data_IF_881347283739
#
_entry.id   IF_881347283739
#
_cell.length_a   1.000
_cell.length_b   1.000
_cell.length_c   1.000
_cell.angle_alpha   90.00
_cell.angle_beta   90.00
_cell.angle_gamma   90.00
#
_symmetry.space_group_name_H-M   'P 1'
#
loop_
_entity.id
_entity.type
_entity.pdbx_description
1 polymer ?
#
# COMPACT_ATOMS: atom_id res chain seq x y z
N UNK A 1 -14.84 -52.77 59.78
CA UNK A 1 -14.95 -51.29 59.15
C UNK A 1 -13.78 -51.98 58.07
N UNK A 2 -14.11 -51.52 56.89
CA UNK A 2 -13.36 -51.77 55.05
C UNK A 2 -12.97 -50.53 54.51
N UNK A 3 -11.88 -50.84 54.39
CA UNK A 3 -11.44 -49.31 53.18
C UNK A 3 -11.95 -48.95 51.85
N UNK A 4 -12.43 -48.13 51.63
CA UNK A 4 -12.76 -47.78 50.31
C UNK A 4 -11.51 -47.24 49.27
N UNK A 5 -11.46 -48.48 48.26
CA UNK A 5 -10.70 -47.97 47.24
C UNK A 5 -11.69 -46.88 46.21
N UNK A 6 -11.27 -46.02 45.72
CA UNK A 6 -12.08 -45.92 44.32
C UNK A 6 -11.93 -46.96 43.08
N UNK A 7 -12.83 -46.84 42.39
CA UNK A 7 -13.04 -47.50 40.81
C UNK A 7 -12.46 -46.82 40.04
N UNK A 8 -11.00 -46.83 39.02
CA UNK A 8 -10.89 -45.93 37.77
C UNK A 8 -11.61 -46.50 36.82
N UNK A 9 -12.79 -45.65 36.64
CA UNK A 9 -13.80 -45.39 35.02
C UNK A 9 -12.76 -45.64 33.50
N UNK A 10 -12.52 -46.36 33.32
CA UNK A 10 -12.25 -46.46 31.52
C UNK A 10 -13.69 -45.80 30.95
N UNK A 11 -13.16 -44.58 30.24
CA UNK A 11 -14.17 -44.01 29.10
C UNK A 11 -13.73 -44.63 27.78
N UNK A 12 -14.30 -45.12 27.03
CA UNK A 12 -14.06 -45.23 25.52
C UNK A 12 -14.04 -44.54 24.80
N UNK A 13 -13.15 -44.64 23.58
CA UNK A 13 -13.04 -44.24 22.26
C UNK A 13 -13.42 -42.65 21.74
N UNK A 14 -12.23 -41.59 21.32
CA UNK A 14 -12.11 -41.44 20.35
C UNK A 14 -13.22 -40.42 19.67
N UNK A 15 -13.26 -38.85 19.38
CA UNK A 15 -12.84 -38.83 18.53
C UNK A 15 -12.19 -37.04 18.56
N UNK A 16 -10.69 -37.59 17.91
CA UNK A 16 -9.98 -36.88 17.25
C UNK A 16 -10.63 -35.52 16.36
N UNK A 17 -10.86 -34.40 17.41
CA UNK A 17 -11.53 -33.02 16.72
C UNK A 17 -10.42 -32.39 16.51
N UNK A 18 -9.34 -32.62 16.36
CA UNK A 18 -8.15 -32.06 16.27
C UNK A 18 -8.63 -31.40 14.81
N UNK A 19 -9.13 -30.61 14.02
CA UNK A 19 -9.24 -30.24 12.61
C UNK A 19 -7.68 -30.48 12.45
N UNK A 20 -7.69 -31.61 11.30
CA UNK A 20 -6.66 -32.29 10.15
C UNK A 20 -6.67 -31.12 9.30
N UNK A 21 -6.03 -29.94 9.49
CA UNK A 21 -6.40 -28.99 7.91
C UNK A 21 -5.18 -29.56 7.07
N UNK A 22 -5.50 -30.57 5.86
CA UNK A 22 -4.74 -31.13 5.26
C UNK A 22 -3.92 -30.32 4.84
N UNK A 23 -2.57 -30.50 4.64
CA UNK A 23 -1.57 -29.59 4.51
C UNK A 23 -1.17 -29.26 3.35
N UNK A 24 -1.00 -27.78 2.91
CA UNK A 24 -0.96 -26.91 2.25
C UNK A 24 0.22 -27.21 1.31
N UNK A 25 0.31 -27.90 -0.04
CA UNK A 25 1.54 -28.44 -0.71
C UNK A 25 1.46 -27.52 -2.16
N UNK A 26 0.84 -26.99 -2.72
CA UNK A 26 0.52 -26.12 -3.28
C UNK A 26 -0.67 -24.68 -3.05
N UNK A 27 0.21 -23.53 -3.31
CA UNK A 27 -0.57 -21.90 -2.56
C UNK A 27 -0.28 -21.15 -3.90
N UNK A 28 -1.41 -20.50 -4.31
CA UNK A 28 -1.38 -19.75 -5.13
C UNK A 28 -1.64 -18.12 -4.43
N UNK A 29 -0.73 -17.03 -4.66
CA UNK A 29 -0.63 -16.30 -3.94
C UNK A 29 -1.01 -14.84 -4.88
N UNK A 30 -1.99 -14.48 -4.67
CA UNK A 30 -2.48 -12.77 -5.06
C UNK A 30 -2.37 -11.60 -4.37
N UNK A 31 -1.30 -11.04 -4.39
CA UNK A 31 -0.56 -9.71 -4.23
C UNK A 31 -0.71 -8.35 -5.06
N UNK A 32 -1.31 -7.87 -4.17
CA UNK A 32 -1.92 -6.46 -4.29
C UNK A 32 -0.85 -5.60 -3.52
N UNK A 33 0.00 -4.93 -3.84
CA UNK A 33 0.64 -4.30 -3.30
C UNK A 33 0.25 -2.89 -3.13
N UNK A 34 0.74 -1.40 -2.12
CA UNK A 34 0.43 -0.60 -1.95
C UNK A 34 0.74 0.19 -2.64
N UNK A 35 0.05 1.91 -2.54
CA UNK A 35 0.49 2.99 -3.49
C UNK A 35 2.39 2.92 -3.37
N UNK A 36 2.63 2.27 -4.60
CA UNK A 36 4.42 2.14 -4.49
C UNK A 36 4.54 2.55 -6.05
N UNK A 37 6.09 3.13 -5.84
CA UNK A 37 6.64 3.21 -7.76
C UNK A 37 7.17 1.65 -7.74
N UNK A 38 6.65 1.11 -7.72
CA UNK A 38 7.38 -0.25 -8.18
C UNK A 38 6.76 -1.04 -9.06
N UNK A 39 7.13 -1.66 -9.84
CA UNK A 39 6.62 -2.81 -10.98
C UNK A 39 7.12 -4.16 -10.39
N UNK A 40 6.30 -4.88 -11.04
CA UNK A 40 6.77 -5.96 -10.89
C UNK A 40 8.34 -6.85 -10.03
N UNK A 41 8.74 -6.09 -11.12
CA UNK A 41 10.81 -6.54 -11.25
C UNK A 41 10.85 -6.38 -10.07
N UNK A 42 11.02 -4.87 -9.23
CA UNK A 42 10.93 -4.36 -8.69
C UNK A 42 10.41 -4.94 -6.89
N UNK A 43 9.28 -5.61 -7.17
CA UNK A 43 8.57 -6.36 -5.92
C UNK A 43 9.40 -7.54 -6.00
N UNK A 44 9.01 -8.37 -6.68
CA UNK A 44 10.15 -9.63 -6.49
C UNK A 44 11.61 -9.35 -6.22
N UNK A 45 12.25 -8.59 -6.28
CA UNK A 45 13.56 -8.42 -5.97
C UNK A 45 13.69 -7.56 -4.43
N UNK A 46 12.71 -7.39 -3.93
CA UNK A 46 11.96 -6.55 -2.59
C UNK A 46 11.63 -8.26 -2.26
N UNK A 47 11.21 -9.38 -2.93
CA UNK A 47 10.74 -10.30 -2.02
C UNK A 47 11.90 -11.68 -1.58
N UNK A 48 12.44 -11.74 -2.85
CA UNK A 48 14.34 -12.40 -2.59
C UNK A 48 14.88 -11.83 -1.76
N UNK A 49 14.96 -10.42 -1.47
CA UNK A 49 15.88 -9.68 -0.28
C UNK A 49 15.10 -10.39 1.05
N UNK A 50 13.86 -10.55 1.25
CA UNK A 50 13.21 -10.86 2.51
C UNK A 50 12.76 -12.15 2.43
N UNK A 51 13.03 -13.00 1.58
CA UNK A 51 12.61 -14.32 1.22
C UNK A 51 13.60 -15.07 1.66
N UNK A 52 15.11 -13.86 1.91
CA UNK A 52 17.01 -14.90 1.92
C UNK A 52 16.79 -14.29 3.58
N UNK A 53 16.59 -13.44 4.13
CA UNK A 53 16.30 -12.72 5.24
C UNK A 53 14.96 -14.22 6.23
N UNK A 54 14.02 -14.47 5.45
CA UNK A 54 13.23 -14.99 6.29
C UNK A 54 13.64 -16.30 6.72
N UNK A 55 14.49 -16.90 5.58
CA UNK A 55 15.24 -18.65 5.18
C UNK A 55 16.18 -18.66 5.99
N UNK A 56 17.12 -17.38 6.72
CA UNK A 56 18.16 -17.44 7.65
C UNK A 56 17.33 -17.18 8.94
N UNK A 57 16.28 -16.80 9.17
CA UNK A 57 15.86 -16.71 10.69
C UNK A 57 15.03 -17.61 11.25
N UNK A 58 14.34 -18.36 10.41
CA UNK A 58 13.68 -19.50 10.65
C UNK A 58 14.25 -20.73 10.29
N UNK A 59 15.48 -21.25 9.62
CA UNK A 59 15.85 -22.42 9.08
C UNK A 59 15.49 -23.25 7.86
N UNK A 60 14.71 -21.98 6.97
CA UNK A 60 14.09 -22.76 6.16
C UNK A 60 14.90 -22.94 4.87
N UNK A 61 14.65 -23.85 4.03
CA UNK A 61 15.18 -24.10 2.91
C UNK A 61 13.51 -22.85 1.50
N UNK A 62 14.19 -22.02 1.24
CA UNK A 62 13.40 -21.04 0.19
C UNK A 62 14.36 -21.17 -0.59
N UNK A 63 13.56 -21.36 -1.97
CA UNK A 63 13.89 -21.09 -3.33
C UNK A 63 13.06 -19.70 -3.83
N UNK A 64 13.56 -19.19 -4.33
CA UNK A 64 12.69 -18.14 -5.37
C UNK A 64 13.04 -18.16 -6.43
N UNK A 65 12.02 -18.63 -7.83
CA UNK A 65 12.34 -18.90 -9.30
C UNK A 65 12.67 -16.87 -10.06
N UNK A 66 12.63 -17.34 -11.32
CA UNK A 66 12.80 -16.00 -11.64
C UNK A 66 11.33 -15.20 -12.19
N UNK A 67 11.14 -14.18 -12.30
CA UNK A 67 10.00 -13.23 -12.72
C UNK A 67 9.84 -13.69 -14.09
N UNK A 68 8.24 -14.25 -14.32
CA UNK A 68 7.78 -14.50 -15.40
C UNK A 68 6.62 -13.08 -15.44
N UNK A 69 6.03 -13.34 -16.92
CA UNK A 69 4.90 -12.20 -17.22
C UNK A 69 3.81 -13.07 -17.88
N UNK A 70 2.95 -12.89 -17.80
CA UNK A 70 1.19 -13.31 -18.79
C UNK A 70 1.19 -11.88 -19.68
N UNK A 71 0.35 -12.21 -20.30
CA UNK A 71 -0.25 -11.01 -20.89
C UNK A 71 -0.98 -10.06 -20.31
N UNK A 72 -1.34 -9.92 -18.82
CA UNK A 72 -1.91 -9.82 -17.61
C UNK A 72 -1.14 -9.24 -16.81
N UNK A 73 -0.58 -9.94 -15.89
CA UNK A 73 0.01 -9.99 -14.85
C UNK A 73 1.41 -10.59 -14.74
N UNK A 74 2.41 -10.46 -13.71
CA UNK A 74 3.61 -10.59 -13.58
C UNK A 74 3.32 -11.90 -12.59
N UNK A 75 4.50 -13.03 -12.45
CA UNK A 75 4.60 -14.23 -11.78
C UNK A 75 5.73 -14.97 -11.08
N UNK A 76 6.15 -15.32 -10.09
CA UNK A 76 7.12 -15.81 -9.70
C UNK A 76 6.75 -17.14 -8.90
N UNK A 77 7.65 -18.06 -8.88
CA UNK A 77 7.37 -19.35 -7.73
C UNK A 77 8.62 -19.44 -6.50
N UNK A 78 7.74 -19.76 -5.67
CA UNK A 78 8.98 -20.34 -4.37
C UNK A 78 8.40 -21.25 -3.87
N UNK A 79 9.96 -22.45 -4.12
CA UNK A 79 9.87 -23.73 -2.86
C UNK A 79 10.18 -23.05 -1.59
N UNK A 80 9.49 -23.95 -0.50
CA UNK A 80 9.56 -23.63 0.79
C UNK A 80 9.29 -24.80 1.16
N UNK A 81 10.26 -25.10 2.29
CA UNK A 81 10.62 -26.53 3.12
C UNK A 81 11.65 -26.28 4.32
N UNK A 82 10.71 -26.82 5.71
CA UNK A 82 11.35 -26.79 6.54
C UNK A 82 12.31 -27.81 6.78
N UNK A 83 13.06 -27.72 7.45
CA UNK A 83 14.65 -29.10 7.74
C UNK A 83 14.24 -30.44 8.31
N UNK A 84 12.92 -30.19 8.36
CA UNK A 84 12.61 -32.21 9.18
C UNK A 84 11.92 -32.47 7.55
N UNK A 85 11.97 -33.70 6.99
CA UNK A 85 11.93 -34.14 5.71
C UNK A 85 10.02 -34.53 5.44
N UNK A 86 9.73 -34.87 6.70
CA UNK A 86 8.22 -34.80 7.13
C UNK A 86 7.66 -33.81 6.66
N UNK A 87 7.88 -32.75 6.52
CA UNK A 87 7.55 -31.50 6.44
C UNK A 87 7.02 -31.46 4.85
N UNK A 88 7.29 -32.32 3.57
CA UNK A 88 7.02 -31.88 2.18
C UNK A 88 7.04 -30.80 1.63
N UNK A 89 7.23 -29.98 1.89
CA UNK A 89 7.59 -28.52 1.48
C UNK A 89 5.86 -27.68 1.08
N UNK A 90 5.80 -26.66 0.50
CA UNK A 90 4.66 -26.05 0.05
C UNK A 90 5.57 -24.71 -1.25
N UNK A 91 4.99 -25.51 -2.29
CA UNK A 91 5.21 -24.49 -3.53
C UNK A 91 4.00 -23.35 -4.08
N UNK A 92 4.33 -22.16 -3.90
CA UNK A 92 3.65 -21.19 -3.85
C UNK A 92 3.94 -20.69 -5.15
N UNK A 93 2.90 -20.16 -5.74
CA UNK A 93 2.97 -19.47 -6.64
C UNK A 93 2.46 -18.12 -6.69
N UNK A 94 3.59 -16.75 -7.15
CA UNK A 94 2.81 -15.28 -6.72
C UNK A 94 2.55 -14.75 -7.62
N UNK A 95 1.15 -14.21 -8.02
CA UNK A 95 1.11 -12.98 -8.70
C UNK A 95 0.94 -11.66 -8.03
N UNK A 96 1.82 -10.78 -8.46
CA UNK A 96 2.00 -9.71 -8.71
C UNK A 96 0.54 -8.36 -9.24
N UNK A 97 -0.01 -7.99 -8.43
CA UNK A 97 -0.75 -6.62 -9.33
C UNK A 97 -0.42 -5.50 -9.05
N UNK A 98 0.66 -5.44 -9.35
CA UNK A 98 1.13 -3.73 -9.68
C UNK A 98 0.71 -2.62 -10.29
N UNK A 99 0.86 -1.53 -9.66
CA UNK A 99 -0.04 -0.05 -9.99
C UNK A 99 1.51 0.85 -10.68
N UNK A 100 2.49 0.36 -10.74
CA UNK A 100 3.43 1.35 -10.62
C UNK A 100 3.17 2.07 -12.09
N UNK A 101 2.58 2.24 -13.06
CA UNK A 101 2.45 2.90 -14.25
C UNK A 101 1.40 4.17 -13.74
N UNK A 102 0.42 3.33 -13.03
CA UNK A 102 -0.53 4.59 -12.53
C UNK A 102 -0.07 5.42 -11.86
N UNK A 103 1.10 5.24 -10.33
CA UNK A 103 1.54 5.91 -9.83
C UNK A 103 2.65 6.95 -10.76
N UNK A 104 3.10 6.34 -11.78
CA UNK A 104 4.34 6.77 -12.04
C UNK A 104 3.09 8.12 -13.26
N UNK A 105 2.42 7.93 -14.05
CA UNK A 105 1.27 8.86 -14.77
C UNK A 105 0.75 9.76 -13.67
N UNK A 106 0.43 9.63 -12.06
CA UNK A 106 0.09 10.52 -11.20
C UNK A 106 1.25 11.33 -10.52
N UNK A 107 2.39 10.84 -10.60
CA UNK A 107 3.51 11.70 -10.29
C UNK A 107 3.82 12.13 -11.46
N UNK A 108 3.91 12.31 -12.48
CA UNK A 108 4.78 12.35 -13.30
C UNK A 108 3.87 13.88 -13.95
N UNK A 109 2.82 14.68 -13.05
CA UNK A 109 2.49 15.88 -13.25
C UNK A 109 2.91 17.04 -12.81
N UNK A 110 2.81 18.22 -13.58
CA UNK A 110 3.45 19.83 -12.94
C UNK A 110 2.91 19.65 -12.01
N UNK A 111 3.83 20.08 -10.82
CA UNK A 111 3.41 20.47 -9.25
C UNK A 111 2.50 21.01 -9.01
N UNK A 112 1.93 22.12 -10.02
CA UNK A 112 0.37 23.31 -9.42
C UNK A 112 -0.59 22.02 -9.74
N UNK A 113 -0.82 21.07 -10.84
CA UNK A 113 -1.70 20.15 -10.78
C UNK A 113 -1.77 19.00 -10.18
N UNK A 114 -0.75 18.75 -9.47
CA UNK A 114 -0.41 18.07 -8.28
C UNK A 114 -1.17 18.30 -7.26
N UNK A 115 -1.16 19.05 -6.67
CA UNK A 115 -1.62 20.13 -5.57
C UNK A 115 -2.97 20.39 -5.97
N UNK A 116 -3.27 21.15 -7.13
CA UNK A 116 -4.96 21.19 -7.28
C UNK A 116 -5.74 20.15 -7.34
N UNK A 117 -5.08 18.93 -8.12
CA UNK A 117 -5.72 17.67 -8.25
C UNK A 117 -6.03 16.98 -6.80
N UNK A 118 -4.76 17.26 -5.95
CA UNK A 118 -5.00 16.25 -4.98
C UNK A 118 -6.40 16.92 -3.61
N UNK A 119 -6.16 18.38 -4.07
CA UNK A 119 -6.93 18.98 -2.98
C UNK A 119 -8.59 19.17 -4.08
N UNK A 120 -8.73 18.75 -4.95
CA UNK A 120 -9.78 18.59 -5.59
C UNK A 120 -10.53 16.98 -5.13
N UNK A 121 -9.50 16.30 -5.09
CA UNK A 121 -10.05 14.70 -4.86
C UNK A 121 -10.28 14.52 -3.24
N UNK A 122 -9.89 15.45 -2.40
CA UNK A 122 -9.92 15.22 -0.76
C UNK A 122 -11.54 16.19 -1.27
N UNK A 123 -11.45 17.25 -1.75
CA UNK A 123 -12.99 18.14 -1.70
C UNK A 123 -14.18 17.15 -1.85
N UNK A 124 -14.12 16.12 -3.01
CA UNK A 124 -14.68 15.23 -3.65
C UNK A 124 -15.05 14.04 -2.55
N UNK A 125 -13.99 13.61 -1.71
CA UNK A 125 -14.03 12.66 -1.23
C UNK A 125 -15.26 13.02 0.17
N UNK A 126 -14.70 14.42 1.17
CA UNK A 126 -15.04 15.00 1.77
C UNK A 126 -16.75 15.09 1.52
N UNK A 127 -17.08 16.10 0.48
CA UNK A 127 -18.18 15.89 0.07
C UNK A 127 -19.11 14.98 -0.15
N UNK A 128 -18.74 13.87 -0.51
CA UNK A 128 -19.39 12.18 -0.96
C UNK A 128 -19.41 11.96 0.85
N UNK A 129 -19.01 12.18 1.92
CA UNK A 129 -19.38 11.65 3.18
C UNK A 129 -18.00 10.73 3.19
N UNK A 130 -17.28 10.22 2.85
CA UNK A 130 -16.30 9.44 3.18
C UNK A 130 -15.00 9.56 3.80
N UNK A 131 -14.95 11.13 4.43
CA UNK A 131 -14.19 11.64 5.33
C UNK A 131 -14.72 11.43 6.94
N UNK A 132 -16.79 11.18 6.75
CA UNK A 132 -17.70 10.79 7.82
C UNK A 132 -17.06 10.00 8.49
N UNK A 133 -17.19 9.15 7.23
CA UNK A 133 -17.26 7.38 7.36
C UNK A 133 -16.13 6.72 7.97
N UNK A 134 -14.68 7.80 7.59
CA UNK A 134 -13.02 7.39 7.65
C UNK A 134 -13.01 7.76 9.44
N UNK A 135 -13.74 9.23 10.09
CA UNK A 135 -13.36 9.40 11.35
C UNK A 135 -14.74 8.90 12.16
N UNK A 136 -14.99 8.16 11.85
CA UNK A 136 -16.20 6.91 12.28
C UNK A 136 -14.99 6.04 12.90
N UNK A 137 -14.23 5.41 11.99
CA UNK A 137 -13.92 4.21 12.31
C UNK A 137 -12.47 3.87 12.56
N UNK A 138 -11.74 5.49 12.04
CA UNK A 138 -10.05 5.63 11.91
C UNK A 138 -9.91 6.93 12.65
N UNK A 139 -10.77 7.61 13.11
CA UNK A 139 -10.24 9.14 13.60
C UNK A 139 -9.02 9.05 13.78
N UNK A 140 -8.07 8.02 14.48
CA UNK A 140 -6.53 8.14 14.69
C UNK A 140 -5.77 8.05 13.86
N UNK A 141 -6.08 8.07 12.33
CA UNK A 141 -5.53 7.79 11.19
C UNK A 141 -5.90 9.32 10.68
N UNK A 142 -6.74 9.84 10.86
CA UNK A 142 -7.14 11.11 10.31
C UNK A 142 -6.34 12.16 10.09
N UNK A 143 -5.29 12.55 11.45
CA UNK A 143 -4.65 13.51 10.96
C UNK A 143 -3.31 13.06 10.16
N UNK A 144 -2.50 11.74 9.96
CA UNK A 144 -2.10 11.12 8.77
C UNK A 144 -2.71 11.94 7.31
N UNK A 145 -3.95 11.46 7.11
CA UNK A 145 -4.76 12.44 5.96
C UNK A 145 -4.38 13.47 5.69
N UNK A 146 -5.32 14.27 6.67
CA UNK A 146 -4.80 15.61 6.74
C UNK A 146 -3.16 15.80 6.91
N UNK A 147 -2.53 15.54 7.40
CA UNK A 147 -0.90 16.44 6.99
C UNK A 147 -0.28 16.97 5.75
N UNK A 148 -0.81 16.58 4.42
CA UNK A 148 -0.22 16.72 3.61
C UNK A 148 -0.76 18.06 3.31
N UNK A 149 -1.82 18.54 3.58
CA UNK A 149 -2.92 19.25 3.26
C UNK A 149 -2.04 20.59 4.09
N UNK A 150 -2.11 20.37 5.20
CA UNK A 150 -1.74 21.42 6.45
C UNK A 150 -0.17 21.51 6.51
N UNK A 151 0.45 20.80 5.69
CA UNK A 151 2.19 21.23 5.34
C UNK A 151 2.22 21.80 4.47
N UNK A 152 1.55 21.65 3.37
CA UNK A 152 1.24 22.54 1.71
C UNK A 152 0.20 24.12 2.05
N UNK A 153 -0.70 24.29 3.09
CA UNK A 153 -1.36 24.75 3.74
C UNK A 153 -0.46 26.44 4.16
N UNK A 154 0.54 25.41 5.46
CA UNK A 154 1.74 26.43 6.42
C UNK A 154 2.77 26.51 5.53
N UNK A 155 2.99 26.11 4.40
CA UNK A 155 4.75 26.64 3.10
C UNK A 155 3.40 27.90 2.60
N UNK A 156 2.38 27.39 2.26
CA UNK A 156 1.76 28.89 1.06
C UNK A 156 1.76 29.77 1.92
N UNK A 157 0.93 30.01 3.54
CA UNK A 157 0.79 31.07 3.99
C UNK A 157 2.40 31.61 4.53
N UNK A 158 3.25 30.59 4.82
CA UNK A 158 4.57 31.12 5.75
C UNK A 158 4.90 31.97 4.18
N UNK A 159 5.29 31.36 3.11
CA UNK A 159 5.41 32.26 1.34
C UNK A 159 4.51 33.54 1.53
N UNK A 160 3.21 33.83 1.63
CA UNK A 160 2.50 34.85 1.77
C UNK A 160 2.58 35.78 2.63
N UNK A 161 2.91 35.44 3.67
CA UNK A 161 2.90 36.36 4.67
C UNK A 161 5.19 36.95 4.96
N UNK A 162 5.49 36.34 4.11
CA UNK A 162 6.95 36.57 3.89
C UNK A 162 6.71 37.88 2.57
N UNK A 163 5.90 37.14 1.63
CA UNK A 163 6.20 38.43 0.48
C UNK A 163 4.86 39.44 0.54
N UNK A 164 3.91 39.46 1.83
CA UNK A 164 3.55 40.77 2.15
C UNK A 164 4.18 41.79 3.34
N UNK A 165 5.29 40.94 3.85
CA UNK A 165 6.15 41.49 5.21
C UNK A 165 5.95 42.97 5.05
N UNK A 166 6.55 43.57 3.77
CA UNK A 166 6.53 45.07 3.59
C UNK A 166 5.66 45.90 3.53
N UNK A 167 4.35 45.42 3.29
CA UNK A 167 3.20 45.84 3.45
C UNK A 167 2.24 46.15 4.80
N UNK A 168 2.70 44.65 5.65
CA UNK A 168 2.41 44.41 7.32
C UNK A 168 3.33 45.45 7.93
N UNK A 169 4.56 45.81 7.43
CA UNK A 169 5.37 46.52 8.70
C UNK A 169 5.23 48.12 8.25
N UNK A 170 4.04 48.38 7.20
CA UNK A 170 3.94 49.57 6.43
C UNK A 170 5.11 50.73 6.06
N UNK A 171 6.28 48.99 5.08
CA UNK A 171 7.17 49.67 4.34
C UNK A 171 6.66 50.35 3.44
N UNK A 172 7.51 50.91 2.12
CA UNK A 172 7.29 51.62 0.76
C UNK A 172 6.89 50.01 0.34
N UNK A 173 5.74 49.56 -0.84
CA UNK A 173 5.75 49.37 -1.66
C UNK A 173 6.82 48.67 -2.57
N UNK A 174 7.47 49.55 -2.99
CA UNK A 174 9.09 48.93 -3.71
C UNK A 174 9.99 47.81 -3.19
N UNK A 175 9.54 47.56 -1.84
CA UNK A 175 9.97 46.30 -1.31
C UNK A 175 9.53 45.04 -1.64
N UNK A 176 8.51 45.23 -2.07
CA UNK A 176 7.62 44.01 -2.66
C UNK A 176 8.23 43.44 -3.84
N UNK A 177 9.34 44.11 -4.45
CA UNK A 177 10.24 43.93 -5.38
C UNK A 177 11.22 42.75 -4.94
N UNK A 178 11.52 42.91 -4.13
CA UNK A 178 12.46 41.66 -3.20
C UNK A 178 11.42 40.28 -2.52
N UNK A 179 10.61 40.99 -1.67
CA UNK A 179 10.18 40.15 -0.37
C UNK A 179 9.48 39.27 -1.24
N UNK A 180 8.40 39.20 -2.62
CA UNK A 180 7.94 38.68 -3.27
C UNK A 180 9.20 37.08 -3.97
N UNK A 181 9.88 37.98 -4.70
CA UNK A 181 10.91 36.83 -5.35
C UNK A 181 11.58 36.11 -3.97
N UNK A 182 11.88 36.43 -3.11
CA UNK A 182 12.20 36.08 -1.64
C UNK A 182 11.09 34.92 -1.00
N UNK A 183 10.05 35.31 -0.71
CA UNK A 183 9.08 34.25 -0.55
C UNK A 183 8.62 32.90 -1.40
N UNK A 184 9.11 33.58 -2.78
CA UNK A 184 8.69 32.24 -3.82
C UNK A 184 10.30 31.32 -3.84
N UNK A 185 11.31 32.28 -3.78
CA UNK A 185 12.57 31.48 -3.30
C UNK A 185 12.22 30.38 -2.05
N UNK A 186 12.16 30.57 -1.19
CA UNK A 186 11.58 29.69 0.41
C UNK A 186 10.94 28.70 0.22
N UNK A 187 9.86 28.93 -0.90
CA UNK A 187 9.07 27.85 -1.24
C UNK A 187 9.65 27.05 -2.26
N UNK A 188 10.49 27.15 -3.31
CA UNK A 188 10.90 26.40 -4.56
C UNK A 188 12.16 25.76 -3.66
N UNK A 189 12.97 26.19 -2.53
CA UNK A 189 14.21 26.06 -2.28
C UNK A 189 14.48 25.25 -0.82
N UNK A 190 13.76 25.64 0.10
CA UNK A 190 13.26 25.24 1.59
C UNK A 190 11.86 23.84 1.83
N UNK A 191 10.28 24.74 1.22
CA UNK A 191 9.14 24.02 1.28
C UNK A 191 9.29 22.76 0.54
N UNK A 192 9.77 23.19 -0.30
CA UNK A 192 9.17 22.00 -1.58
C UNK A 192 10.35 21.03 -1.14
N UNK A 193 11.65 21.15 -1.33
CA UNK A 193 12.76 19.75 -0.67
C UNK A 193 12.31 18.96 0.75
N UNK A 194 11.63 19.98 1.94
CA UNK A 194 11.03 19.29 2.84
C UNK A 194 9.67 18.58 2.91
N UNK A 195 8.53 19.28 1.52
CA UNK A 195 7.67 18.26 1.68
C UNK A 195 7.98 17.04 0.49
N UNK A 196 8.78 16.97 -0.35
CA UNK A 196 9.36 16.01 -0.83
C UNK A 196 9.41 14.67 0.31
N UNK A 197 10.85 15.15 1.06
CA UNK A 197 11.32 14.40 2.25
C UNK A 197 10.16 13.66 3.09
N UNK A 198 8.90 14.26 3.09
CA UNK A 198 7.68 14.10 3.76
C UNK A 198 6.85 13.24 2.44
N UNK A 199 7.40 12.71 1.37
CA UNK A 199 6.28 12.23 0.46
C UNK A 199 4.87 13.06 0.50
N UNK A 200 5.14 14.11 0.54
CA UNK A 200 3.38 14.96 0.07
C UNK A 200 2.87 15.05 -0.76
N UNK A 201 3.72 15.12 -1.70
CA UNK A 201 3.08 15.17 -3.08
C UNK A 201 3.03 13.48 -3.93
N UNK A 202 3.68 12.59 -2.89
CA UNK A 202 3.16 10.85 -3.43
C UNK A 202 1.76 10.73 -2.93
N UNK A 203 1.89 11.35 -1.38
CA UNK A 203 0.04 11.48 -0.68
C UNK A 203 -0.63 12.12 -1.69
N UNK A 204 -0.50 13.23 -2.71
CA UNK A 204 -1.70 13.63 -3.07
C UNK A 204 -1.94 12.76 -4.06
N UNK A 205 -1.01 12.08 -4.60
CA UNK A 205 -1.58 11.52 -5.76
C UNK A 205 -2.08 9.88 -5.36
N UNK A 206 -1.72 9.47 -3.92
CA UNK A 206 -2.85 8.92 -3.00
C UNK A 206 -4.01 8.95 -2.93
N UNK A 207 -4.21 9.96 -2.91
CA UNK A 207 -5.83 11.05 -2.32
C UNK A 207 -6.20 10.95 -4.13
N UNK A 208 -5.83 11.49 -5.13
CA UNK A 208 -6.36 11.11 -6.54
C UNK A 208 -6.93 9.85 -6.89
N UNK A 209 -6.06 8.59 -6.40
CA UNK A 209 -5.86 7.26 -6.67
C UNK A 209 -7.63 6.89 -6.09
N UNK A 210 -7.22 7.02 -4.70
CA UNK A 210 -8.65 6.85 -3.76
C UNK A 210 -9.97 7.38 -4.24
N UNK A 211 -9.68 8.63 -4.58
CA UNK A 211 -10.93 9.57 -5.19
C UNK A 211 -11.61 8.81 -6.55
N UNK A 212 -10.70 8.37 -7.59
CA UNK A 212 -11.00 7.42 -8.57
C UNK A 212 -11.40 5.94 -8.71
N UNK A 213 -10.87 5.17 -7.56
CA UNK A 213 -11.06 4.26 -7.17
C UNK A 213 -12.48 3.92 -6.36
N UNK A 214 -13.05 4.87 -5.85
CA UNK A 214 -14.31 5.18 -4.99
C UNK A 214 -14.96 5.79 -6.14
N UNK A 215 -15.37 6.68 -7.27
CA UNK A 215 -15.98 7.04 -7.87
C UNK A 215 -16.39 5.80 -9.28
N UNK A 216 -14.97 5.42 -9.61
CA UNK A 216 -14.94 4.44 -11.05
C UNK A 216 -14.84 5.46 -12.21
N UNK A 217 -14.60 6.87 -12.24
CA UNK A 217 -15.29 7.71 -12.76
C UNK A 217 -14.00 7.98 -14.24
N UNK A 218 -12.70 7.66 -13.62
CA UNK A 218 -11.28 7.67 -14.21
C UNK A 218 -11.12 6.15 -15.26
N UNK A 219 -11.19 6.30 -16.71
CA UNK A 219 -10.53 5.26 -17.74
C UNK A 219 -9.13 4.52 -17.52
N UNK A 220 -8.55 5.12 -16.76
CA UNK A 220 -7.19 4.68 -16.80
C UNK A 220 -7.44 3.59 -15.95
N UNK A 221 -7.96 4.44 -14.30
CA UNK A 221 -7.94 3.64 -13.42
C UNK A 221 -8.91 1.97 -13.60
N UNK A 222 -9.51 2.48 -14.02
CA UNK A 222 -10.88 1.56 -14.91
C UNK A 222 -10.15 0.53 -15.84
N UNK A 223 -9.23 0.42 -16.71
CA UNK A 223 -8.59 -0.30 -17.26
C UNK A 223 -7.67 -0.94 -16.53
N UNK A 224 -6.98 -0.45 -15.74
CA UNK A 224 -6.00 -1.43 -14.43
C UNK A 224 -6.76 -2.47 -13.96
N UNK A 225 -7.81 -1.61 -13.04
CA UNK A 225 -8.67 -2.57 -12.86
C UNK A 225 -9.24 -3.75 -13.09
N UNK A 226 -9.64 -3.44 -14.44
CA UNK A 226 -10.30 -4.66 -15.33
C UNK A 226 -9.02 -5.53 -15.75
N UNK A 227 -7.83 -5.54 -15.83
CA UNK A 227 -6.59 -5.75 -16.36
C UNK A 227 -6.47 -6.84 -14.81
N UNK A 228 -6.43 -6.24 -13.64
CA UNK A 228 -6.12 -6.96 -12.29
C UNK A 228 -7.32 -8.24 -12.29
N UNK A 229 -8.24 -7.46 -12.16
CA UNK A 229 -10.16 -8.68 -12.30
C UNK A 229 -9.54 -9.97 -13.72
N UNK A 230 -8.90 -9.91 -14.98
CA UNK A 230 -8.63 -10.74 -15.77
C UNK A 230 -7.52 -11.54 -15.28
N UNK A 231 -6.34 -10.86 -14.51
CA UNK A 231 -5.27 -11.96 -13.72
C UNK A 231 -5.81 -12.65 -12.93
N UNK A 232 -6.61 -12.28 -11.64
CA UNK A 232 -7.34 -12.95 -11.20
C UNK A 232 -7.87 -14.41 -11.22
N UNK A 233 -8.51 -13.44 -12.55
CA UNK A 233 -9.80 -14.70 -13.02
C UNK A 233 -8.84 -16.14 -13.53
N UNK A 234 -7.48 -15.41 -14.43
CA UNK A 234 -6.60 -16.52 -14.76
C UNK A 234 -5.61 -17.06 -13.96
N UNK A 235 -5.50 -16.55 -12.90
CA UNK A 235 -4.86 -17.15 -11.56
C UNK A 235 -5.61 -18.28 -10.88
N UNK A 236 -7.05 -17.40 -10.72
CA UNK A 236 -8.05 -18.45 -9.77
C UNK A 236 -8.48 -19.89 -10.56
N UNK A 237 -7.34 -20.14 -12.29
CA UNK A 237 -7.56 -21.85 -12.81
C UNK A 237 -6.75 -22.32 -12.94
N UNK A 238 -5.60 -22.13 -11.29
CA UNK A 238 -4.53 -23.03 -11.28
C UNK A 238 -4.77 -23.92 -10.47
N UNK A 239 -4.57 -25.38 -10.22
CA UNK A 239 -4.59 -26.10 -9.12
C UNK A 239 -3.96 -25.88 -8.12
N UNK A 240 -4.98 -25.46 -7.07
CA UNK A 240 -3.54 -25.10 -5.48
C UNK A 240 -5.05 -26.21 -4.47
N UNK A 241 -4.11 -26.24 -3.39
CA UNK A 241 -4.89 -26.71 -2.20
C UNK A 241 -5.12 -25.14 -1.73
N UNK A 242 -4.93 -23.87 -1.56
CA UNK A 242 -4.86 -22.67 -1.18
C UNK A 242 -4.65 -21.86 -1.98
N UNK A 243 -5.73 -20.89 -2.05
CA UNK A 243 -5.58 -19.44 -2.40
C UNK A 243 -5.45 -18.61 -0.96
N UNK A 244 -4.12 -17.66 -1.46
CA UNK A 244 -3.76 -16.49 -0.65
C UNK A 244 -3.90 -15.00 -0.96
N UNK A 245 -4.77 -14.41 -0.42
CA UNK A 245 -5.18 -12.88 -0.87
C UNK A 245 -4.31 -12.11 0.01
N UNK A 246 -3.05 -11.16 -0.42
CA UNK A 246 -2.33 -10.49 0.69
C UNK A 246 -2.32 -8.98 -0.17
N UNK A 247 -2.39 -8.04 0.74
CA UNK A 247 -2.78 -6.57 0.38
C UNK A 247 -1.71 -5.89 1.11
N UNK A 248 -1.47 -4.61 0.67
CA UNK A 248 -0.83 -3.59 1.55
C UNK A 248 -1.73 -2.26 1.46
N UNK A 249 -1.90 -1.71 2.52
CA UNK A 249 -2.24 -0.21 2.70
C UNK A 249 -3.42 -0.02 1.43
N UNK A 250 -3.23 0.50 0.38
CA UNK A 250 -4.00 1.09 -1.03
C UNK A 250 -4.38 0.14 -1.87
N UNK A 251 -3.87 -1.24 -1.59
CA UNK A 251 -3.40 -2.36 -2.57
C UNK A 251 -4.99 -3.50 -1.93
N UNK A 252 -5.70 -2.76 -0.64
CA UNK A 252 -6.55 -3.71 -0.03
C UNK A 252 -8.00 -3.08 -0.55
N UNK A 253 -7.83 -1.60 -0.94
CA UNK A 253 -9.05 -1.22 -1.20
C UNK A 253 -9.20 -1.45 -3.12
#
# INVERSE_FOLDING_TARGET
MTTQSPLTAQTPHDADNSPTADRVRKRVVLHFPGFEPLDAGMHHARYVRAAAQSAKTWNLDLQTGDLQRTAKTAYFDIACSAPDPADGGTQSRFYIFDHCALVDSLNGKPLPSRILDGYRSALRIVTQGGMAGYLRHAWRFGLFFLFPFLLVAVALGLTAVIAALPALLGLNMLHLLWSIPLGLALFRYAFLPFMARFHTLHLFADWEMADAMGNLDRPDVNAWLASCMEGVREALTEDADEYLITSHSMGSA
#
